data_IF_151255096104
#
_entry.id   IF_151255096104
#
_cell.length_a   1.000
_cell.length_b   1.000
_cell.length_c   1.000
_cell.angle_alpha   90.00
_cell.angle_beta   90.00
_cell.angle_gamma   90.00
#
_symmetry.space_group_name_H-M   'P 1'
#
loop_
_entity.id
_entity.type
_entity.pdbx_description
1 polymer ?
#
# COMPACT_ATOMS: atom_id res chain seq x y z
N UNK A 1 -9.96 35.95 -15.51
CA UNK A 1 -8.70 35.14 -15.00
C UNK A 1 -9.08 33.28 -14.92
N UNK A 2 -9.88 33.40 -13.71
CA UNK A 2 -10.07 31.85 -13.13
C UNK A 2 -10.95 31.08 -13.91
N UNK A 3 -11.78 31.20 -14.19
CA UNK A 3 -12.91 30.37 -15.78
C UNK A 3 -12.03 30.37 -16.51
N UNK A 4 -10.98 30.30 -16.97
CA UNK A 4 -10.51 30.45 -18.22
C UNK A 4 -9.49 28.69 -17.78
N UNK A 5 -8.93 28.97 -16.35
CA UNK A 5 -8.02 27.80 -16.06
C UNK A 5 -8.75 26.35 -16.04
N UNK A 6 -10.34 26.92 -14.60
CA UNK A 6 -11.23 25.66 -14.57
C UNK A 6 -11.73 24.82 -16.32
N UNK A 7 -12.20 25.64 -17.68
CA UNK A 7 -12.07 25.63 -18.07
C UNK A 7 -11.36 24.94 -19.68
N UNK A 8 -10.43 25.37 -19.42
CA UNK A 8 -8.72 24.61 -20.08
C UNK A 8 -8.76 23.36 -19.18
N UNK A 9 -8.66 23.15 -17.71
CA UNK A 9 -8.40 21.84 -17.01
C UNK A 9 -9.62 20.64 -17.50
N UNK A 10 -11.05 21.43 -17.51
CA UNK A 10 -11.80 20.61 -17.66
C UNK A 10 -11.76 20.25 -19.42
N UNK A 11 -11.81 21.37 -20.30
CA UNK A 11 -11.17 20.27 -21.91
C UNK A 11 -10.45 19.50 -21.80
N UNK A 12 -9.30 19.86 -21.02
CA UNK A 12 -7.94 19.04 -21.52
C UNK A 12 -7.03 17.63 -20.36
N UNK A 13 -8.84 17.52 -19.55
CA UNK A 13 -8.34 16.44 -18.10
C UNK A 13 -7.35 15.62 -18.32
N UNK A 14 -6.38 14.85 -19.86
CA UNK A 14 -5.59 13.95 -19.61
C UNK A 14 -4.34 14.54 -20.97
N UNK A 15 -4.76 15.87 -21.00
CA UNK A 15 -3.78 16.62 -21.77
C UNK A 15 -3.02 16.85 -20.65
N UNK A 16 -2.04 15.91 -19.99
CA UNK A 16 -1.22 16.69 -18.60
C UNK A 16 -0.03 17.40 -19.27
N UNK A 17 0.39 17.23 -20.44
CA UNK A 17 1.54 18.49 -20.54
C UNK A 17 1.15 19.92 -20.81
N UNK A 18 0.16 19.53 -21.45
CA UNK A 18 -0.57 21.08 -21.58
C UNK A 18 -1.35 21.66 -20.45
N UNK A 19 -1.29 20.99 -19.90
CA UNK A 19 -1.89 21.54 -18.22
C UNK A 19 -0.42 22.36 -17.29
N UNK A 20 0.29 21.51 -17.48
CA UNK A 20 1.69 21.59 -16.71
C UNK A 20 2.26 23.08 -17.67
N UNK A 21 2.20 22.75 -18.84
CA UNK A 21 2.56 24.65 -19.42
C UNK A 21 1.88 25.55 -19.30
N UNK A 22 0.33 25.00 -18.98
CA UNK A 22 -0.79 26.38 -18.27
C UNK A 22 -0.24 26.94 -16.56
N UNK A 23 -0.02 25.97 -16.06
CA UNK A 23 -0.07 26.14 -14.89
C UNK A 23 1.57 26.47 -14.24
N UNK A 24 2.40 26.25 -15.25
CA UNK A 24 4.07 26.51 -14.92
C UNK A 24 3.97 28.29 -14.99
N UNK A 25 3.36 28.71 -16.32
CA UNK A 25 3.21 30.41 -16.03
C UNK A 25 2.80 31.12 -15.03
N UNK A 26 2.00 30.53 -14.16
CA UNK A 26 1.17 31.31 -12.93
C UNK A 26 2.11 31.13 -11.81
N UNK A 27 1.90 32.42 -10.99
CA UNK A 27 2.35 32.32 -9.61
C UNK A 27 2.24 31.61 -9.01
N UNK A 28 3.02 31.39 -7.23
CA UNK A 28 2.78 30.40 -6.47
C UNK A 28 1.09 31.07 -5.71
N UNK A 29 0.69 32.22 -5.86
CA UNK A 29 0.23 32.56 -4.85
C UNK A 29 -1.39 32.42 -5.59
N UNK A 30 -1.28 32.10 -7.13
CA UNK A 30 -2.56 32.10 -7.91
C UNK A 30 -2.64 30.74 -8.02
N UNK A 31 -1.83 29.83 -7.91
CA UNK A 31 -1.80 27.94 -7.66
C UNK A 31 -2.17 27.84 -6.66
N UNK A 32 -1.65 28.42 -5.36
CA UNK A 32 -2.37 28.04 -4.37
C UNK A 32 -3.82 28.51 -4.52
N UNK A 33 -4.55 29.59 -4.65
CA UNK A 33 -5.87 29.83 -5.19
C UNK A 33 -6.56 28.77 -5.69
N UNK A 34 -5.59 28.50 -7.21
CA UNK A 34 -6.60 27.25 -7.79
C UNK A 34 -6.60 26.14 -6.65
N UNK A 35 -5.98 25.93 -6.00
CA UNK A 35 -5.65 24.48 -4.98
C UNK A 35 -6.89 24.72 -4.28
N UNK A 36 -6.88 26.36 -3.75
CA UNK A 36 -7.88 26.38 -2.52
C UNK A 36 -9.18 25.95 -3.09
N UNK A 37 -9.75 26.22 -4.26
CA UNK A 37 -10.88 26.44 -4.87
C UNK A 37 -11.43 24.92 -5.56
N UNK A 38 -10.43 24.02 -5.90
CA UNK A 38 -10.15 23.08 -6.17
C UNK A 38 -10.37 21.97 -4.98
N UNK A 39 -10.85 22.45 -3.48
CA UNK A 39 -10.24 21.59 -2.82
C UNK A 39 -9.28 20.36 -2.51
N UNK A 40 -8.34 20.95 -3.23
CA UNK A 40 -6.63 20.18 -2.91
C UNK A 40 -5.36 20.94 -1.67
N UNK A 41 -4.53 19.99 -1.84
CA UNK A 41 -3.49 20.94 -0.53
C UNK A 41 -3.12 22.26 -1.53
N UNK A 42 -2.60 22.83 -0.27
CA UNK A 42 -2.47 24.49 -0.53
C UNK A 42 -0.86 24.94 0.12
N UNK A 43 -0.24 23.45 0.49
CA UNK A 43 1.05 23.67 1.11
C UNK A 43 1.79 23.32 0.07
N UNK A 44 3.35 23.50 -0.13
CA UNK A 44 3.98 22.53 -0.72
C UNK A 44 4.98 23.74 -2.05
N UNK A 45 5.40 23.55 -2.43
CA UNK A 45 6.51 24.21 -3.05
C UNK A 45 5.85 24.18 -4.66
N UNK A 46 5.66 25.48 -5.75
CA UNK A 46 5.11 25.60 -6.89
C UNK A 46 4.97 24.54 -7.83
N UNK A 47 5.89 23.02 -7.71
CA UNK A 47 6.00 22.15 -8.62
C UNK A 47 4.63 21.53 -7.93
N UNK A 48 5.05 21.16 -6.44
CA UNK A 48 3.83 20.11 -6.09
C UNK A 48 2.31 20.87 -6.02
N UNK A 49 2.41 22.07 -6.23
CA UNK A 49 0.73 22.57 -5.81
C UNK A 49 0.04 22.51 -7.99
N UNK A 50 1.46 22.70 -8.74
CA UNK A 50 1.07 22.01 -10.32
C UNK A 50 0.58 20.65 -9.75
N UNK A 51 1.22 19.79 -9.37
CA UNK A 51 0.76 18.50 -9.38
C UNK A 51 -0.58 18.06 -8.94
N UNK A 52 -0.54 18.70 -7.35
CA UNK A 52 -1.98 18.36 -6.77
C UNK A 52 -2.85 18.76 -8.07
N UNK A 53 -3.06 19.68 -8.65
CA UNK A 53 -4.02 20.43 -9.50
C UNK A 53 -4.25 19.46 -10.19
N UNK A 54 -2.90 18.76 -10.98
CA UNK A 54 -3.34 18.03 -12.35
C UNK A 54 -3.96 16.87 -12.14
N UNK A 55 -3.55 16.40 -10.67
CA UNK A 55 -3.72 15.11 -10.25
C UNK A 55 -5.88 15.02 -10.15
N UNK A 56 -5.78 16.67 -9.00
CA UNK A 56 -7.30 16.28 -8.99
C UNK A 56 -8.29 16.57 -10.14
N UNK A 57 -7.81 16.99 -11.42
CA UNK A 57 -8.57 17.01 -12.41
C UNK A 57 -9.33 16.06 -12.95
N UNK A 58 -7.84 14.90 -12.71
CA UNK A 58 -7.36 13.62 -13.31
C UNK A 58 -8.03 12.32 -12.80
N UNK A 59 -7.82 12.32 -11.79
CA UNK A 59 -8.38 11.46 -10.52
C UNK A 59 -9.61 11.68 -10.53
N UNK A 60 -10.48 12.87 -10.39
CA UNK A 60 -12.08 13.06 -10.96
C UNK A 60 -12.52 12.55 -12.09
N UNK A 61 -12.12 11.66 -13.38
CA UNK A 61 -12.22 11.18 -14.23
C UNK A 61 -11.36 9.71 -14.15
N UNK A 62 -10.30 9.44 -13.50
CA UNK A 62 -9.86 8.44 -13.75
C UNK A 62 -9.66 7.49 -12.56
N UNK A 63 -9.94 8.12 -11.51
CA UNK A 63 -9.74 7.24 -9.66
C UNK A 63 -10.77 6.54 -9.70
N UNK A 64 -12.08 6.25 -10.54
CA UNK A 64 -12.83 5.44 -10.10
C UNK A 64 -13.25 3.74 -11.27
N UNK A 65 -12.91 2.70 -10.81
CA UNK A 65 -13.62 1.75 -12.37
C UNK A 65 -14.90 2.07 -12.54
N UNK A 66 -16.19 2.93 -12.46
CA UNK A 66 -17.36 3.48 -13.11
C UNK A 66 -16.94 4.56 -14.32
N UNK A 67 -15.97 5.20 -13.86
CA UNK A 67 -15.63 5.93 -14.89
C UNK A 67 -14.60 5.47 -16.05
N UNK A 68 -14.22 4.35 -16.19
CA UNK A 68 -13.24 3.89 -17.16
C UNK A 68 -14.88 3.45 -18.52
N UNK A 69 -15.31 3.37 -17.86
CA UNK A 69 -16.84 3.38 -18.75
C UNK A 69 -17.12 4.14 -19.69
N UNK A 70 -17.10 5.89 -19.35
CA UNK A 70 -17.08 6.60 -19.85
C UNK A 70 -16.26 7.19 -20.61
N UNK A 71 -14.87 7.12 -20.38
CA UNK A 71 -13.41 7.25 -21.23
C UNK A 71 -13.95 7.14 -22.81
N UNK A 72 -13.53 8.33 -23.69
CA UNK A 72 -13.52 7.70 -24.77
C UNK A 72 -12.34 7.53 -25.62
N UNK A 73 -12.29 7.05 -26.90
CA UNK A 73 -10.75 6.58 -27.16
C UNK A 73 -9.82 7.56 -27.64
N UNK A 74 -10.10 9.01 -27.65
CA UNK A 74 -9.53 10.58 -27.79
C UNK A 74 -8.99 10.68 -26.10
N UNK A 75 -9.46 10.08 -24.99
CA UNK A 75 -9.38 10.11 -23.88
C UNK A 75 -8.41 9.62 -23.82
N UNK A 76 -8.17 7.89 -24.10
CA UNK A 76 -7.11 7.28 -23.74
C UNK A 76 -5.67 7.10 -24.55
N UNK A 77 -5.75 8.15 -25.95
CA UNK A 77 -5.34 8.63 -26.86
C UNK A 77 -4.30 9.59 -25.90
N UNK A 78 -4.67 10.69 -25.56
CA UNK A 78 -4.21 11.84 -24.77
C UNK A 78 -3.10 11.44 -23.93
N UNK A 79 -4.33 10.49 -22.84
CA UNK A 79 -3.44 9.32 -22.02
C UNK A 79 -1.76 9.36 -22.10
N UNK A 80 -2.25 8.01 -23.15
CA UNK A 80 -1.27 7.61 -23.72
C UNK A 80 0.33 8.40 -24.61
N UNK A 81 -0.43 9.33 -25.51
CA UNK A 81 0.24 10.40 -25.84
C UNK A 81 1.11 11.34 -24.55
N UNK A 82 0.62 11.48 -23.76
CA UNK A 82 1.11 12.09 -22.19
C UNK A 82 2.07 11.40 -21.47
N UNK A 83 2.15 10.07 -21.49
CA UNK A 83 2.49 9.31 -20.71
C UNK A 83 3.82 8.64 -21.73
N UNK A 84 3.89 8.84 -22.96
CA UNK A 84 4.81 8.29 -24.00
C UNK A 84 5.53 9.23 -23.76
N UNK A 85 5.18 11.31 -24.07
CA UNK A 85 6.18 11.84 -24.10
C UNK A 85 6.89 12.13 -22.71
N UNK A 86 6.23 11.98 -21.64
CA UNK A 86 6.60 12.23 -20.21
C UNK A 86 8.01 11.35 -19.73
N UNK A 87 7.88 10.09 -20.30
CA UNK A 87 8.59 8.89 -20.61
C UNK A 87 9.81 9.12 -20.95
N UNK A 88 10.17 9.37 -22.50
CA UNK A 88 10.63 9.91 -23.63
C UNK A 88 12.07 10.68 -22.79
N UNK A 89 10.80 12.28 -21.97
CA UNK A 89 11.96 13.11 -20.98
C UNK A 89 12.49 12.21 -20.18
N UNK A 90 12.23 11.59 -19.07
CA UNK A 90 13.02 10.94 -18.13
C UNK A 90 14.18 9.86 -18.61
N UNK A 91 14.29 9.70 -19.61
CA UNK A 91 14.86 8.24 -19.77
C UNK A 91 15.68 8.65 -21.34
N UNK A 92 15.46 9.43 -22.24
CA UNK A 92 16.16 9.89 -23.49
C UNK A 92 16.71 11.26 -23.38
N UNK A 93 15.92 12.43 -22.41
CA UNK A 93 16.38 13.71 -22.54
C UNK A 93 16.42 14.46 -21.29
N UNK A 94 17.07 13.57 -20.25
CA UNK A 94 16.96 14.33 -19.10
C UNK A 94 17.69 15.65 -19.15
N UNK A 95 18.48 15.70 -20.16
CA UNK A 95 19.35 17.62 -20.20
C UNK A 95 18.28 18.20 -20.67
N UNK A 96 17.85 17.73 -21.28
CA UNK A 96 16.44 18.74 -22.23
C UNK A 96 15.14 18.85 -21.51
N UNK A 97 15.04 18.50 -20.36
CA UNK A 97 14.04 18.63 -19.68
C UNK A 97 13.05 20.03 -19.49
N UNK A 98 11.89 20.02 -20.00
CA UNK A 98 11.56 21.46 -19.71
C UNK A 98 10.98 22.21 -18.28
N UNK A 99 11.01 21.13 -17.81
CA UNK A 99 9.70 21.03 -16.21
C UNK A 99 10.82 20.30 -14.98
N UNK A 100 10.65 21.00 -14.28
CA UNK A 100 11.21 20.55 -13.01
C UNK A 100 11.17 18.72 -12.57
N UNK A 101 12.47 18.31 -11.99
CA UNK A 101 11.73 16.71 -12.02
C UNK A 101 11.21 16.35 -11.40
N UNK A 102 10.77 16.90 -10.51
CA UNK A 102 9.68 16.48 -9.27
C UNK A 102 7.75 16.89 -10.06
N UNK A 103 7.59 17.38 -10.87
CA UNK A 103 6.50 17.48 -11.62
C UNK A 103 6.35 16.26 -12.49
N UNK A 104 7.45 16.39 -13.16
CA UNK A 104 7.47 14.48 -14.41
C UNK A 104 7.29 13.37 -14.10
N UNK A 105 8.14 13.20 -12.41
CA UNK A 105 8.08 12.09 -11.74
C UNK A 105 6.84 11.71 -11.38
N UNK A 106 6.40 12.59 -10.42
CA UNK A 106 4.69 12.57 -9.88
C UNK A 106 3.56 12.61 -10.96
N UNK A 107 3.83 13.08 -12.22
CA UNK A 107 2.55 12.81 -13.25
C UNK A 107 3.16 11.74 -13.51
N UNK A 108 4.27 11.00 -13.93
CA UNK A 108 4.72 9.83 -14.82
C UNK A 108 3.93 8.90 -13.70
N UNK A 109 4.13 8.62 -12.23
CA UNK A 109 3.83 7.96 -11.55
C UNK A 109 1.91 7.98 -10.96
N UNK A 110 1.68 9.59 -11.61
CA UNK A 110 0.03 9.22 -11.73
C UNK A 110 -0.60 8.46 -12.71
N UNK A 111 0.14 8.57 -14.36
CA UNK A 111 -0.60 7.80 -15.08
C UNK A 111 -0.17 6.41 -15.09
N UNK A 112 1.29 6.05 -14.28
CA UNK A 112 1.19 4.38 -14.23
C UNK A 112 0.30 4.06 -13.30
N UNK A 113 -0.30 4.74 -12.29
CA UNK A 113 -1.22 4.18 -11.28
C UNK A 113 -2.26 4.06 -12.24
N UNK A 114 -2.76 4.81 -13.34
CA UNK A 114 -3.73 4.63 -13.96
C UNK A 114 -3.76 3.38 -14.99
N UNK A 115 -2.66 2.61 -15.59
CA UNK A 115 -2.66 2.17 -16.12
C UNK A 115 -2.89 0.54 -14.86
N UNK A 116 -2.39 0.80 -14.26
CA UNK A 116 -2.55 -0.08 -13.04
C UNK A 116 -3.84 -0.30 -12.59
N UNK A 117 -4.53 0.48 -12.39
CA UNK A 117 -6.32 0.40 -12.08
C UNK A 117 -6.86 0.35 -13.29
N UNK A 118 -6.39 0.42 -14.18
CA UNK A 118 -7.59 0.05 -15.84
C UNK A 118 -7.00 -0.88 -15.73
N UNK A 119 -5.95 -0.90 -16.23
CA UNK A 119 -5.13 -2.49 -17.28
C UNK A 119 -5.17 -3.70 -16.05
N UNK A 120 -4.38 -3.33 -15.16
CA UNK A 120 -3.46 -4.15 -13.93
C UNK A 120 -2.12 -4.22 -14.14
N UNK A 121 -1.40 -4.72 -15.04
CA UNK A 121 0.34 -4.32 -15.78
C UNK A 121 0.34 -3.08 -15.62
N UNK A 122 1.48 -2.38 -15.26
CA UNK A 122 1.54 -1.04 -15.74
C UNK A 122 2.68 -1.08 -17.23
N UNK A 123 2.58 -0.11 -18.05
CA UNK A 123 3.57 0.12 -19.12
C UNK A 123 4.42 0.34 -18.99
N UNK A 124 5.10 0.71 -17.73
CA UNK A 124 7.19 0.59 -17.77
C UNK A 124 7.59 1.41 -18.91
N UNK A 125 6.89 2.40 -19.29
CA UNK A 125 7.64 3.13 -20.51
C UNK A 125 7.84 2.54 -22.27
N UNK A 126 7.03 0.96 -21.90
CA UNK A 126 7.43 0.30 -23.09
C UNK A 126 6.08 0.88 -24.59
N UNK A 127 6.46 1.02 -25.83
CA UNK A 127 5.55 1.53 -26.52
C UNK A 127 4.32 0.73 -26.66
N UNK A 128 3.51 1.80 -26.83
CA UNK A 128 1.93 0.85 -26.89
C UNK A 128 1.29 0.01 -27.28
N UNK A 129 1.74 -0.30 -28.37
CA UNK A 129 1.87 -1.78 -29.36
C UNK A 129 2.57 -2.62 -28.44
N UNK A 130 3.47 -2.53 -27.94
CA UNK A 130 3.97 -3.72 -27.28
C UNK A 130 3.40 -4.22 -26.06
N UNK A 131 2.85 -3.34 -25.40
CA UNK A 131 2.46 -2.84 -23.71
C UNK A 131 0.66 -3.80 -24.38
N UNK A 132 0.53 -3.53 -25.40
CA UNK A 132 -1.17 -3.98 -25.46
C UNK A 132 -1.13 -5.51 -25.84
N UNK A 133 0.33 -5.50 -26.62
CA UNK A 133 0.31 -7.40 -26.97
C UNK A 133 0.84 -8.13 -25.91
N UNK A 134 1.25 -7.33 -24.50
CA UNK A 134 1.48 -8.18 -23.38
C UNK A 134 0.25 -8.05 -22.46
N UNK A 135 -0.89 -7.17 -22.60
CA UNK A 135 -1.87 -7.43 -22.15
C UNK A 135 -2.79 -8.33 -22.83
N UNK A 136 -2.74 -8.83 -24.12
CA UNK A 136 -3.69 -9.74 -24.78
C UNK A 136 -2.47 -11.12 -24.01
N UNK A 137 -1.24 -11.42 -23.86
CA UNK A 137 -0.64 -12.38 -22.94
C UNK A 137 -0.74 -13.06 -22.22
N UNK A 138 -0.90 -11.71 -21.08
CA UNK A 138 -1.62 -11.64 -19.60
C UNK A 138 -2.83 -11.86 -19.94
N UNK A 139 -3.81 -11.87 -20.38
CA UNK A 139 -5.34 -12.32 -20.19
C UNK A 139 -5.58 -13.79 -20.70
N UNK A 140 -4.62 -14.55 -21.61
CA UNK A 140 -4.73 -15.81 -22.20
C UNK A 140 -3.89 -16.58 -20.59
N UNK A 141 -2.80 -16.16 -19.78
CA UNK A 141 -1.97 -17.17 -19.18
C UNK A 141 -1.89 -16.72 -17.76
N UNK A 142 -2.62 -15.49 -17.41
CA UNK A 142 -2.27 -14.89 -16.61
C UNK A 142 -3.72 -14.10 -15.97
N UNK A 143 -4.58 -14.28 -16.24
CA UNK A 143 -5.64 -13.27 -16.10
C UNK A 143 -6.32 -12.42 -14.79
N UNK A 144 -5.93 -13.16 -13.82
CA UNK A 144 -5.86 -12.73 -12.57
C UNK A 144 -4.82 -11.39 -12.24
N UNK A 145 -3.51 -10.82 -13.05
CA UNK A 145 -2.69 -10.33 -13.24
C UNK A 145 -3.45 -8.62 -13.98
N UNK A 146 -4.57 -8.66 -14.23
CA UNK A 146 -5.15 -7.80 -15.16
C UNK A 146 -5.94 -6.97 -13.90
N UNK A 147 -6.60 -5.88 -14.45
CA UNK A 147 -7.21 -5.34 -13.37
C UNK A 147 -8.72 -5.76 -12.95
N UNK A 148 -9.78 -5.69 -12.30
CA UNK A 148 -11.16 -6.40 -12.40
C UNK A 148 -11.58 -5.76 -13.39
N UNK A 149 -11.81 -4.58 -13.92
CA UNK A 149 -12.16 -3.97 -14.98
C UNK A 149 -11.75 -4.62 -16.11
N UNK A 150 -10.84 -4.98 -16.55
CA UNK A 150 -9.96 -5.06 -17.86
C UNK A 150 -10.51 -6.79 -18.24
N UNK A 151 -10.52 -7.68 -17.17
CA UNK A 151 -11.01 -8.96 -16.56
C UNK A 151 -12.37 -9.00 -17.15
N UNK A 152 -13.54 -8.01 -16.99
CA UNK A 152 -15.13 -7.72 -17.25
C UNK A 152 -14.84 -7.16 -18.49
N UNK A 153 -13.83 -6.89 -19.41
CA UNK A 153 -14.47 -6.02 -20.15
C UNK A 153 -13.27 -7.45 -21.39
N UNK A 154 -12.77 -8.27 -20.98
CA UNK A 154 -11.90 -9.12 -22.05
C UNK A 154 -13.22 -10.90 -22.13
N UNK A 155 -13.52 -10.89 -20.88
CA UNK A 155 -14.07 -12.39 -20.68
C UNK A 155 -15.41 -12.20 -20.20
N UNK A 156 -16.11 -10.90 -20.02
CA UNK A 156 -17.54 -10.64 -19.66
C UNK A 156 -17.65 -10.77 -18.29
N UNK A 157 -18.84 -10.61 -17.55
CA UNK A 157 -18.96 -10.49 -16.08
C UNK A 157 -18.90 -12.13 -15.55
N UNK A 158 -19.58 -12.93 -16.57
CA UNK A 158 -19.63 -14.38 -15.96
C UNK A 158 -18.15 -14.72 -15.85
N UNK A 159 -17.49 -14.86 -17.03
CA UNK A 159 -16.06 -15.19 -17.12
C UNK A 159 -14.84 -14.25 -16.32
N UNK A 160 -15.27 -13.15 -15.65
CA UNK A 160 -14.18 -12.60 -14.89
C UNK A 160 -14.56 -13.23 -13.03
N UNK A 161 -15.90 -13.54 -13.05
CA UNK A 161 -16.27 -14.44 -11.53
C UNK A 161 -15.65 -15.69 -11.27
N UNK A 162 -15.78 -16.59 -12.58
CA UNK A 162 -15.22 -17.62 -12.68
C UNK A 162 -13.36 -17.73 -12.22
N UNK A 163 -13.09 -16.73 -13.38
CA UNK A 163 -11.29 -16.90 -12.97
C UNK A 163 -10.79 -16.25 -11.48
N UNK A 164 -11.93 -15.48 -10.85
CA UNK A 164 -11.38 -14.94 -9.41
C UNK A 164 -12.01 -16.19 -8.23
N UNK A 165 -12.90 -16.96 -8.74
CA UNK A 165 -13.23 -18.18 -8.35
C UNK A 165 -11.86 -19.09 -8.33
N UNK A 166 -11.55 -19.70 -9.19
CA UNK A 166 -10.34 -20.61 -10.09
C UNK A 166 -9.34 -20.04 -9.17
N UNK A 167 -8.76 -18.76 -8.99
CA UNK A 167 -7.65 -18.47 -8.50
C UNK A 167 -7.66 -18.34 -6.99
N UNK A 168 -8.90 -18.00 -6.36
CA UNK A 168 -9.39 -18.43 -5.20
C UNK A 168 -9.08 -20.07 -4.23
N UNK A 169 -9.55 -20.56 -5.46
CA UNK A 169 -9.47 -22.47 -5.16
C UNK A 169 -8.20 -22.65 -5.22
N UNK A 170 -7.35 -22.01 -6.27
CA UNK A 170 -5.72 -22.56 -5.91
C UNK A 170 -4.84 -21.99 -4.78
N UNK A 171 -5.38 -20.92 -4.37
CA UNK A 171 -4.57 -20.50 -3.31
C UNK A 171 -5.24 -21.43 -2.30
N UNK A 172 -6.61 -21.72 -1.89
CA UNK A 172 -6.68 -22.16 -0.95
C UNK A 172 -6.18 -23.77 -0.92
N UNK A 173 -5.95 -24.47 -2.08
CA UNK A 173 -5.37 -25.75 -2.34
C UNK A 173 -3.74 -25.79 -2.07
N UNK A 174 -2.88 -24.44 -2.50
CA UNK A 174 -1.82 -24.62 -1.95
C UNK A 174 -1.25 -24.09 -0.80
N UNK A 175 -2.60 -23.20 -0.42
CA UNK A 175 -2.34 -23.26 1.41
C UNK A 175 -2.73 -24.63 2.03
N UNK A 176 -3.37 -25.10 1.80
CA UNK A 176 -3.98 -26.54 2.32
C UNK A 176 -2.67 -28.03 2.34
N UNK A 177 -1.99 -27.88 0.81
CA UNK A 177 -0.84 -28.74 0.37
C UNK A 177 0.73 -28.02 1.21
N UNK A 178 0.31 -26.43 1.79
CA UNK A 178 1.45 -26.25 2.86
C UNK A 178 1.32 -27.01 4.06
N UNK A 179 -0.22 -26.72 4.51
CA UNK A 179 -0.69 -27.24 5.72
C UNK A 179 -0.52 -28.41 6.14
N UNK A 180 -0.42 -29.62 5.19
CA UNK A 180 -0.37 -30.69 5.08
C UNK A 180 0.68 -31.61 5.00
N UNK A 181 2.13 -30.79 4.25
CA UNK A 181 3.54 -30.73 4.07
C UNK A 181 4.19 -30.75 5.48
N UNK A 182 3.57 -29.34 6.15
CA UNK A 182 3.77 -29.08 7.57
C UNK A 182 3.78 -30.10 8.81
N UNK A 183 2.05 -30.35 8.37
CA UNK A 183 2.13 -31.87 9.18
C UNK A 183 2.96 -33.03 8.87
N UNK A 184 2.60 -33.21 7.79
CA UNK A 184 3.89 -34.51 7.82
C UNK A 184 5.32 -34.27 8.42
N UNK A 185 5.72 -33.08 8.07
CA UNK A 185 6.87 -32.55 8.57
C UNK A 185 7.07 -33.03 10.09
N UNK A 186 6.09 -32.38 11.05
CA UNK A 186 6.02 -32.73 11.99
C UNK A 186 6.12 -33.95 12.66
N UNK A 187 5.18 -34.66 12.30
CA UNK A 187 4.63 -36.46 12.36
C UNK A 187 6.11 -37.07 12.56
N UNK A 188 7.26 -36.50 11.48
CA UNK A 188 8.36 -36.93 11.27
C UNK A 188 9.81 -37.04 12.13
N UNK A 189 9.18 -35.87 13.01
CA UNK A 189 9.85 -35.21 13.61
C UNK A 189 11.40 -34.65 13.39
N UNK A 190 10.97 -34.17 11.81
CA UNK A 190 11.67 -33.29 11.04
C UNK A 190 11.47 -31.81 11.08
N UNK A 191 10.59 -31.45 11.59
CA UNK A 191 10.28 -29.74 12.75
C UNK A 191 10.47 -30.16 14.16
N UNK A 192 11.28 -29.06 14.72
CA UNK A 192 11.17 -29.08 16.15
C UNK A 192 9.63 -28.69 16.53
N UNK A 193 9.34 -29.45 17.68
CA UNK A 193 7.89 -29.06 18.23
C UNK A 193 8.18 -27.93 18.58
N UNK A 194 6.97 -27.15 18.81
CA UNK A 194 6.93 -26.00 19.21
C UNK A 194 7.41 -25.93 20.67
N UNK A 195 8.84 -25.66 21.11
CA UNK A 195 9.38 -25.55 22.32
C UNK A 195 8.69 -24.60 23.40
N UNK A 196 7.99 -24.98 24.39
CA UNK A 196 7.35 -24.14 25.00
C UNK A 196 7.80 -23.02 25.65
N UNK A 197 7.45 -22.03 25.49
CA UNK A 197 8.51 -20.65 25.86
C UNK A 197 8.96 -20.60 27.23
N UNK A 198 9.76 -20.32 27.76
CA UNK A 198 10.61 -20.51 29.15
C UNK A 198 10.83 -19.27 29.11
N UNK A 199 10.06 -18.63 30.19
CA UNK A 199 10.87 -17.16 30.49
C UNK A 199 10.25 -16.89 31.85
N UNK A 200 11.93 -16.16 32.82
CA UNK A 200 10.72 -16.02 34.13
C UNK A 200 9.70 -14.83 34.58
N UNK A 201 8.75 -14.86 35.46
CA UNK A 201 7.99 -13.70 36.04
C UNK A 201 8.31 -13.47 37.63
N UNK A 202 9.27 -12.09 37.54
CA UNK A 202 8.96 -11.64 38.64
C UNK A 202 7.82 -10.30 39.29
N UNK A 203 7.83 -10.21 40.08
CA UNK A 203 7.19 -9.14 40.62
C UNK A 203 7.84 -7.15 40.77
N UNK A 204 7.59 -6.35 40.53
CA UNK A 204 8.08 -5.46 40.74
C UNK A 204 7.02 -4.19 41.31
N UNK A 205 7.02 -4.01 42.47
CA UNK A 205 5.50 -3.19 43.49
C UNK A 205 5.95 -1.57 42.94
N UNK A 206 6.71 -1.31 41.91
CA UNK A 206 7.03 -0.18 41.45
C UNK A 206 6.45 0.14 39.96
N UNK A 207 5.68 -0.59 39.45
CA UNK A 207 4.95 -0.82 38.61
C UNK A 207 3.61 -0.62 39.20
N UNK A 208 3.31 0.73 39.63
CA UNK A 208 1.87 0.40 40.09
C UNK A 208 1.39 2.10 39.68
N UNK A 209 1.93 2.33 38.90
CA UNK A 209 1.46 3.66 37.70
C UNK A 209 0.95 3.23 36.44
N UNK A 210 -0.19 3.25 35.72
CA UNK A 210 -1.21 3.54 34.57
C UNK A 210 -0.18 4.19 33.69
N UNK A 211 0.32 3.48 32.89
CA UNK A 211 1.06 4.38 31.49
C UNK A 211 0.57 3.99 30.56
N UNK A 212 0.60 4.73 29.37
CA UNK A 212 0.67 4.65 27.47
C UNK A 212 1.03 3.61 27.38
N UNK A 213 0.45 2.12 26.68
CA UNK A 213 1.39 1.43 25.91
C UNK A 213 2.09 1.55 24.66
N UNK A 214 3.31 1.42 24.73
CA UNK A 214 3.92 1.63 23.07
C UNK A 214 3.75 0.61 22.34
N UNK A 215 2.31 -0.22 22.05
CA UNK A 215 2.00 -0.82 21.04
C UNK A 215 0.83 -0.45 20.72
N UNK A 216 -0.17 -0.63 21.82
CA UNK A 216 -1.54 -0.10 21.95
C UNK A 216 -1.91 1.36 21.50
N UNK A 217 -1.08 1.96 22.59
CA UNK A 217 -1.49 3.36 22.96
C UNK A 217 -2.54 3.66 23.84
N UNK A 218 -2.76 2.29 24.42
CA UNK A 218 -4.13 2.60 25.64
C UNK A 218 -3.50 2.60 27.14
N UNK A 219 -4.10 3.49 27.74
CA UNK A 219 -3.65 4.13 29.35
C UNK A 219 -4.18 2.53 30.50
N UNK A 220 -2.73 1.76 30.56
CA UNK A 220 -3.24 0.65 31.18
C UNK A 220 -1.68 0.55 32.10
N UNK A 221 -1.93 -0.81 33.27
CA UNK A 221 -1.16 -1.36 34.01
C UNK A 221 -0.15 -1.55 33.14
N UNK A 222 1.23 -1.22 33.18
CA UNK A 222 2.30 -1.80 32.18
C UNK A 222 3.18 -3.25 33.16
N UNK A 223 3.48 -4.25 32.30
CA UNK A 223 4.72 -5.16 32.43
C UNK A 223 5.44 -4.80 32.11
N UNK A 224 6.92 -4.30 32.55
CA UNK A 224 8.27 -4.78 32.13
C UNK A 224 8.86 -5.57 32.12
N UNK A 225 9.55 -5.29 30.72
CA UNK A 225 9.97 -6.59 30.15
C UNK A 225 12.24 -6.55 30.74
N UNK A 226 12.53 -7.65 30.71
CA UNK A 226 14.04 -7.75 31.12
C UNK A 226 14.82 -6.69 30.37
N UNK A 227 15.06 -6.23 29.15
CA UNK A 227 15.02 -5.12 28.83
C UNK A 227 14.99 -3.59 28.64
N UNK A 228 13.98 -3.65 29.94
CA UNK A 228 13.37 -2.02 30.59
C UNK A 228 12.31 -1.67 29.60
N UNK A 229 12.08 -2.05 28.50
CA UNK A 229 10.64 -1.30 27.66
C UNK A 229 9.37 -1.74 28.36
N UNK A 230 8.30 -0.91 28.52
CA UNK A 230 7.05 -1.36 28.78
C UNK A 230 6.25 -1.41 28.51
N UNK A 231 5.42 -2.53 27.95
CA UNK A 231 4.03 -2.27 27.38
C UNK A 231 3.04 -2.72 28.06
N UNK A 232 1.87 -3.03 27.96
CA UNK A 232 0.47 -3.75 28.23
C UNK A 232 0.82 -5.09 28.23
N UNK A 233 -0.32 -5.73 28.97
CA UNK A 233 0.01 -7.14 29.12
C UNK A 233 -0.76 -7.99 28.08
N UNK A 234 -1.83 -7.19 27.68
CA UNK A 234 -2.87 -7.80 26.49
C UNK A 234 -1.56 -8.14 24.84
N UNK A 235 -0.91 -6.67 24.96
CA UNK A 235 0.40 -6.66 23.94
C UNK A 235 1.32 -7.61 23.88
N UNK A 236 1.82 -8.35 25.23
CA UNK A 236 2.68 -8.70 25.43
C UNK A 236 2.41 -9.87 25.00
N UNK A 237 1.06 -10.40 25.66
CA UNK A 237 0.76 -11.97 25.19
C UNK A 237 -0.08 -12.13 23.36
N UNK A 238 -0.08 -11.12 22.94
CA UNK A 238 -0.40 -10.94 21.68
C UNK A 238 1.17 -10.97 20.68
N UNK A 239 2.31 -10.48 21.49
CA UNK A 239 3.98 -10.38 20.83
C UNK A 239 3.98 -12.40 21.12
N UNK A 240 4.01 -12.77 22.50
CA UNK A 240 3.87 -14.26 22.54
C UNK A 240 2.76 -15.51 21.58
N UNK A 241 2.01 -15.12 21.71
CA UNK A 241 0.85 -16.06 21.03
C UNK A 241 1.51 -16.32 19.16
N UNK A 242 1.65 -14.62 18.93
CA UNK A 242 2.30 -14.96 17.37
C UNK A 242 3.86 -15.65 16.92
N UNK A 243 4.22 -15.81 18.12
CA UNK A 243 5.66 -16.54 18.01
C UNK A 243 5.25 -17.91 18.54
N UNK A 244 4.54 -18.50 19.04
CA UNK A 244 4.35 -19.59 19.53
C UNK A 244 4.45 -20.69 18.09
N UNK A 245 4.58 -20.11 16.99
CA UNK A 245 4.29 -20.40 15.34
C UNK A 245 5.55 -20.54 15.44
N UNK A 246 6.51 -20.29 15.64
CA UNK A 246 8.03 -19.51 14.40
C UNK A 246 9.22 -19.43 15.45
N UNK A 247 9.06 -19.39 16.67
CA UNK A 247 10.47 -19.39 17.35
C UNK A 247 10.62 -19.23 19.09
N UNK A 248 11.02 -20.22 19.53
CA UNK A 248 11.29 -20.29 20.94
C UNK A 248 11.98 -19.21 21.86
N UNK A 249 11.89 -17.86 21.00
CA UNK A 249 12.02 -16.77 21.76
C UNK A 249 11.18 -15.75 21.78
N UNK A 250 10.61 -15.07 22.74
CA UNK A 250 9.69 -13.88 22.06
C UNK A 250 10.71 -12.83 22.53
N UNK A 251 10.57 -11.87 21.21
CA UNK A 251 11.79 -10.33 21.08
C UNK A 251 10.63 -9.60 21.51
N UNK A 252 11.38 -8.63 21.91
CA UNK A 252 10.44 -7.01 22.45
C UNK A 252 10.27 -6.30 21.27
N UNK A 253 9.24 -6.08 21.14
CA UNK A 253 8.45 -5.04 20.01
C UNK A 253 9.04 -3.61 20.00
N UNK A 254 9.96 -3.46 20.85
CA UNK A 254 10.63 -1.41 20.93
C UNK A 254 12.16 -1.68 20.50
N UNK A 255 13.07 -2.87 21.12
CA UNK A 255 14.46 -2.89 20.40
C UNK A 255 14.58 -4.26 20.21
N UNK A 256 13.76 -5.42 19.83
CA UNK A 256 13.99 -6.46 19.81
C UNK A 256 14.99 -7.76 20.61
N UNK A 257 15.47 -7.21 21.23
CA UNK A 257 16.36 -7.91 22.60
C UNK A 257 15.03 -9.32 22.91
N UNK A 258 15.96 -10.11 23.21
CA UNK A 258 15.01 -11.42 23.75
C UNK A 258 14.49 -10.91 25.15
N UNK A 259 13.50 -11.99 25.51
CA UNK A 259 12.40 -11.28 26.68
C UNK A 259 12.46 -12.86 27.16
N UNK A 260 13.36 -12.58 28.11
CA UNK A 260 14.04 -13.82 29.08
C UNK A 260 13.23 -14.01 30.47
N UNK A 261 12.77 -12.60 30.93
CA UNK A 261 11.93 -12.09 32.12
C UNK A 261 11.11 -11.07 32.12
N UNK A 262 10.15 -11.19 32.49
CA UNK A 262 8.78 -9.85 32.74
C UNK A 262 8.68 -9.92 34.24
N UNK A 263 8.60 -8.29 34.54
CA UNK A 263 7.95 -7.83 35.76
C UNK A 263 6.55 -7.43 35.59
N UNK A 264 5.80 -7.76 36.69
CA UNK A 264 4.16 -7.32 36.77
C UNK A 264 4.63 -6.88 38.32
N UNK A 265 3.16 -6.22 38.48
CA UNK A 265 2.80 -5.32 39.83
C UNK A 265 3.10 -6.47 41.01
N UNK A 266 2.47 -7.65 41.01
CA UNK A 266 1.80 -8.29 41.70
C UNK A 266 1.67 -9.39 41.28
N UNK A 267 1.45 -10.77 42.54
CA UNK A 267 1.54 -12.08 41.95
C UNK A 267 -0.17 -12.37 41.33
N UNK A 268 -1.22 -11.62 41.48
CA UNK A 268 -2.03 -12.08 41.38
C UNK A 268 -2.03 -11.96 39.52
N UNK A 269 -1.58 -10.87 39.19
CA UNK A 269 -0.89 -10.64 37.65
C UNK A 269 0.10 -11.69 37.05
N UNK A 270 0.88 -11.56 37.85
CA UNK A 270 1.61 -12.99 37.61
C UNK A 270 1.04 -14.18 37.15
N UNK A 271 0.48 -15.22 38.04
CA UNK A 271 -0.53 -15.81 37.87
C UNK A 271 -1.43 -15.43 36.74
N UNK A 272 -2.26 -14.27 36.29
CA UNK A 272 -3.25 -14.02 34.98
C UNK A 272 -2.28 -14.13 33.78
N UNK A 273 -0.81 -13.75 33.90
CA UNK A 273 0.11 -13.69 32.51
C UNK A 273 0.52 -14.97 32.56
N UNK A 274 0.62 -16.25 33.62
CA UNK A 274 1.20 -17.83 33.37
C UNK A 274 0.09 -18.73 32.80
N UNK A 275 -1.33 -18.19 32.98
CA UNK A 275 -2.51 -18.51 32.54
C UNK A 275 -2.40 -18.68 30.92
N UNK A 276 -2.10 -17.06 30.52
CA UNK A 276 -2.97 -16.54 29.14
C UNK A 276 -1.93 -17.00 28.10
N UNK A 277 -0.72 -17.27 28.72
CA UNK A 277 0.54 -17.63 28.19
C UNK A 277 0.75 -19.15 27.85
N UNK A 278 0.46 -20.03 28.62
CA UNK A 278 0.71 -21.34 28.82
C UNK A 278 -1.04 -21.85 28.46
N UNK A 279 -1.65 -21.60 28.37
CA UNK A 279 -2.57 -21.83 27.41
C UNK A 279 -2.66 -21.33 25.96
#
# INVERSE_FOLDING_TARGET
>A
MFESVDRIMQANKFRTIEQIECLKGRSLPELKFIAKRINTSMTGTKAELIYWIIWKYFDSVAGNDEHYSIMTADDLEKINESYTRLYEYTTLQPQQMPYQPIIIDKTLYMLSLFYRCRYGPERMGVPLGIYLGSLNYTATHFPMRLSQYERRQRLGEAGAIAAERGEFERIRSESNNRIELAIRLLRRGLVAQPQKLEFHIETDASLNEVKECCICYEYMMPVKLGCSHEMCLECLCGVAKAKKQSSSVILCAMCRADIDIVYVENESKKTELKQKILE
#
